data_IF_457049889556
#
_entry.id   IF_457049889556
#
_cell.length_a   1.000
_cell.length_b   1.000
_cell.length_c   1.000
_cell.angle_alpha   90.00
_cell.angle_beta   90.00
_cell.angle_gamma   90.00
#
_symmetry.space_group_name_H-M   'P 1'
#
loop_
_entity.id
_entity.type
_entity.pdbx_description
1 polymer ?
#
# COMPACT_ATOMS: atom_id res chain seq x y z
N UNK A 1 -3.37 -0.54 -12.63
CA UNK A 1 -3.43 -0.85 -11.40
C UNK A 1 -4.64 -0.33 -10.64
N UNK A 2 -6.43 -0.92 -10.24
CA UNK A 2 -7.31 -0.03 -9.94
C UNK A 2 -6.67 0.05 -8.24
N UNK A 3 -6.97 0.89 -7.85
CA UNK A 3 -5.92 0.87 -6.16
C UNK A 3 -7.47 0.88 -5.35
N UNK A 4 -8.05 -0.28 -4.78
CA UNK A 4 -9.19 -0.35 -3.92
C UNK A 4 -9.58 0.57 -3.11
N UNK A 5 -10.65 1.59 -2.99
CA UNK A 5 -10.81 2.71 -1.92
C UNK A 5 -11.08 2.18 -0.59
N UNK A 6 -10.64 2.74 0.64
CA UNK A 6 -11.12 1.95 1.74
C UNK A 6 -12.59 2.47 2.03
N UNK A 7 -13.29 1.73 3.15
CA UNK A 7 -14.56 2.58 3.65
C UNK A 7 -14.14 4.21 4.27
N UNK A 8 -13.08 4.12 4.48
CA UNK A 8 -12.84 5.49 4.85
C UNK A 8 -12.48 6.65 3.40
N UNK A 9 -11.98 6.20 2.71
CA UNK A 9 -11.92 7.07 1.85
C UNK A 9 -12.88 6.89 0.56
N UNK A 10 -14.01 5.71 0.64
CA UNK A 10 -15.36 6.46 0.77
C UNK A 10 -16.03 7.02 1.30
N UNK A 11 -16.19 7.31 2.71
CA UNK A 11 -16.86 7.68 3.10
C UNK A 11 -16.60 9.46 2.99
N UNK A 12 -15.05 9.75 2.90
CA UNK A 12 -14.21 11.21 2.76
C UNK A 12 -14.85 11.82 0.87
N UNK A 13 -15.13 10.59 0.24
CA UNK A 13 -15.47 11.25 -1.00
C UNK A 13 -16.80 12.12 -1.35
N UNK A 14 -17.52 10.65 0.01
CA UNK A 14 -19.15 11.91 0.18
C UNK A 14 -19.32 12.63 0.29
N UNK A 15 -18.49 12.74 1.63
CA UNK A 15 -18.78 14.22 2.31
C UNK A 15 -17.87 15.27 1.13
N UNK A 16 -17.21 14.91 0.73
CA UNK A 16 -16.67 16.01 -0.01
C UNK A 16 -17.49 16.14 -1.35
N UNK A 17 -18.31 15.13 -1.93
CA UNK A 17 -18.99 15.70 -2.91
C UNK A 17 -20.40 16.67 -2.51
N UNK A 18 -20.47 16.25 -1.44
CA UNK A 18 -21.52 17.06 -1.08
C UNK A 18 -21.19 18.19 -0.66
N UNK A 19 -20.18 18.68 -0.15
CA UNK A 19 -19.68 20.23 -0.09
C UNK A 19 -19.56 20.36 -1.50
N UNK A 20 -18.90 19.93 -2.71
CA UNK A 20 -18.89 20.38 -4.06
C UNK A 20 -20.17 20.64 -4.29
N UNK A 21 -21.70 20.10 -4.36
CA UNK A 21 -23.01 19.77 -4.76
C UNK A 21 -23.52 20.94 -3.72
N UNK A 22 -22.77 21.38 -2.87
CA UNK A 22 -23.35 22.61 -2.11
C UNK A 22 -24.41 22.33 -1.46
N UNK A 23 -23.92 21.31 -0.99
CA UNK A 23 -25.40 20.41 0.27
C UNK A 23 -24.92 20.79 1.35
N UNK A 24 -23.20 20.59 1.61
CA UNK A 24 -22.39 20.86 3.52
C UNK A 24 -21.38 22.42 3.27
N UNK A 25 -21.80 22.43 4.07
CA UNK A 25 -20.42 23.18 3.81
C UNK A 25 -19.07 23.24 4.65
N UNK A 26 -17.71 23.45 3.90
CA UNK A 26 -16.55 23.10 4.02
C UNK A 26 -16.49 22.95 5.93
N UNK A 27 -17.12 23.72 6.82
CA UNK A 27 -16.74 23.82 8.56
C UNK A 27 -17.64 22.20 8.73
N UNK A 28 -18.53 22.30 8.14
CA UNK A 28 -19.33 21.55 8.96
C UNK A 28 -18.20 19.69 8.31
N UNK A 29 -17.97 20.05 6.77
CA UNK A 29 -17.37 18.48 6.26
C UNK A 29 -16.36 18.58 7.20
N UNK A 30 -15.51 19.52 7.64
CA UNK A 30 -14.08 19.21 8.69
C UNK A 30 -14.56 18.86 9.73
N UNK A 31 -15.55 19.06 10.49
CA UNK A 31 -15.99 17.99 11.91
C UNK A 31 -16.46 16.58 11.10
N UNK A 32 -17.20 16.50 10.43
CA UNK A 32 -17.50 15.41 10.07
C UNK A 32 -16.18 14.21 9.77
N UNK A 33 -15.68 14.86 8.85
CA UNK A 33 -14.05 14.34 8.98
C UNK A 33 -12.94 14.22 9.73
N UNK A 34 -13.40 14.95 10.81
CA UNK A 34 -12.19 15.13 12.06
C UNK A 34 -10.83 15.71 10.98
N UNK A 35 -11.26 16.52 10.44
CA UNK A 35 -10.04 17.49 9.57
C UNK A 35 -9.74 18.80 9.70
N UNK A 36 -8.87 19.85 9.53
CA UNK A 36 -8.92 20.67 9.38
C UNK A 36 -9.68 21.46 8.52
N UNK A 37 -10.58 22.78 8.35
CA UNK A 37 -10.84 23.56 6.95
C UNK A 37 -9.81 23.37 5.49
N UNK A 38 -8.40 23.44 6.46
CA UNK A 38 -8.02 23.98 5.32
C UNK A 38 -7.49 22.03 4.86
N UNK A 39 -7.38 21.64 5.04
CA UNK A 39 -6.89 19.71 4.64
C UNK A 39 -8.47 19.94 3.78
N UNK A 40 -9.80 19.92 4.18
CA UNK A 40 -10.81 19.80 3.19
C UNK A 40 -10.68 20.65 1.98
N UNK A 41 -10.05 22.10 2.35
CA UNK A 41 -10.06 22.74 1.20
C UNK A 41 -8.91 21.70 0.43
N UNK A 42 -7.85 21.24 0.53
CA UNK A 42 -6.90 21.04 -0.30
C UNK A 42 -7.58 19.73 -0.62
N UNK A 43 -7.83 18.96 0.20
CA UNK A 43 -8.78 17.72 -0.66
C UNK A 43 -9.76 18.02 -2.00
N UNK A 44 -10.24 19.03 -1.62
CA UNK A 44 -11.31 19.14 -2.58
C UNK A 44 -10.69 19.84 -4.13
N UNK A 45 -9.42 20.62 -3.91
CA UNK A 45 -8.68 20.99 -5.08
C UNK A 45 -8.05 19.70 -5.60
N UNK A 46 -7.56 19.03 -4.63
CA UNK A 46 -7.08 17.57 -5.27
C UNK A 46 -8.30 16.68 -6.12
N UNK A 47 -9.17 16.48 -5.43
CA UNK A 47 -10.36 15.98 -6.28
C UNK A 47 -11.03 16.43 -7.64
N UNK A 48 -10.71 18.10 -7.68
CA UNK A 48 -11.32 18.52 -8.86
C UNK A 48 -10.17 18.37 -9.81
N UNK A 49 -9.13 18.22 -9.85
CA UNK A 49 -7.79 17.90 -10.62
C UNK A 49 -7.71 16.69 -10.59
N UNK A 50 -7.38 15.70 -10.12
CA UNK A 50 -7.31 14.19 -9.98
C UNK A 50 -8.55 13.10 -10.01
N UNK A 51 -10.06 13.72 -9.90
CA UNK A 51 -10.76 12.81 -9.47
C UNK A 51 -10.62 11.63 -8.16
N UNK A 52 -11.40 11.21 -8.34
CA UNK A 52 -11.43 10.19 -6.90
C UNK A 52 -10.22 9.37 -6.38
N UNK A 53 -9.48 9.06 -7.42
CA UNK A 53 -7.90 8.65 -7.64
C UNK A 53 -7.55 9.22 -6.37
N UNK A 54 -7.51 10.53 -6.40
CA UNK A 54 -6.21 11.35 -5.40
C UNK A 54 -7.05 11.45 -3.73
N UNK A 55 -8.12 10.69 -3.32
CA UNK A 55 -8.28 10.62 -2.18
C UNK A 55 -7.57 8.95 -1.70
N UNK A 56 -7.24 8.34 -2.63
CA UNK A 56 -6.28 7.14 -1.99
C UNK A 56 -5.08 8.00 -1.32
N UNK A 57 -5.07 7.22 -0.28
CA UNK A 57 -3.15 6.99 0.43
C UNK A 57 -2.45 6.95 -0.70
N UNK A 58 -1.41 8.08 -0.72
CA UNK A 58 -0.16 8.18 -1.97
C UNK A 58 0.27 7.07 -2.13
N UNK A 59 0.92 6.46 -1.01
CA UNK A 59 1.57 5.07 -0.92
C UNK A 59 0.83 4.05 -1.51
N UNK A 60 -0.01 3.53 -1.48
CA UNK A 60 -0.61 2.62 -1.53
C UNK A 60 -0.22 2.06 -2.88
N UNK A 61 -0.15 1.01 -3.53
CA UNK A 61 0.49 0.30 -4.50
C UNK A 61 2.14 0.81 -4.78
N UNK A 62 2.15 1.48 -3.60
CA UNK A 62 3.94 1.56 -3.96
C UNK A 62 4.77 0.60 -2.91
N UNK A 63 5.68 -0.02 -3.23
CA UNK A 63 6.40 -1.04 -2.62
C UNK A 63 6.76 -0.16 -1.81
N UNK A 64 7.40 -0.96 -0.69
CA UNK A 64 8.10 -0.01 0.67
C UNK A 64 9.93 0.16 -0.17
N UNK A 65 9.83 1.00 0.57
CA UNK A 65 11.18 1.73 0.02
C UNK A 65 12.45 0.99 1.07
N UNK A 66 11.97 0.17 1.76
CA UNK A 66 13.13 -0.68 2.22
C UNK A 66 12.84 -1.84 1.76
N UNK A 67 12.10 -2.37 0.71
CA UNK A 67 12.15 -3.73 0.40
C UNK A 67 13.56 -4.09 -0.60
N UNK A 68 13.89 -5.35 -0.49
CA UNK A 68 15.44 -6.05 -1.43
C UNK A 68 14.90 -4.99 -2.86
N UNK A 69 15.43 -5.14 -3.75
CA UNK A 69 15.83 -5.29 -5.19
C UNK A 69 14.60 -6.24 -5.86
N UNK A 70 13.96 -5.88 -6.20
CA UNK A 70 13.29 -7.09 -7.36
C UNK A 70 14.10 -8.04 -8.18
N UNK A 71 15.56 -8.09 -8.38
CA UNK A 71 16.36 -8.88 -9.00
C UNK A 71 16.46 -10.05 -7.79
N UNK A 72 17.56 -9.27 -6.47
CA UNK A 72 17.30 -10.28 -5.40
C UNK A 72 16.66 -11.09 -5.17
N UNK A 73 15.39 -10.71 -5.45
CA UNK A 73 13.94 -10.92 -4.60
C UNK A 73 13.55 -12.10 -5.92
N UNK A 74 13.88 -12.02 -7.11
CA UNK A 74 13.46 -13.28 -7.96
C UNK A 74 14.70 -13.98 -8.07
N UNK A 75 16.18 -13.86 -7.50
CA UNK A 75 17.35 -15.02 -7.44
C UNK A 75 16.75 -15.46 -6.09
N UNK A 76 16.35 -15.45 -4.94
CA UNK A 76 16.02 -16.19 -4.32
C UNK A 76 14.61 -17.23 -4.15
N UNK A 77 13.81 -16.48 -4.44
CA UNK A 77 12.50 -17.46 -5.41
C UNK A 77 13.13 -18.44 -6.07
N UNK A 78 14.01 -17.90 -7.33
CA UNK A 78 15.07 -19.05 -8.21
C UNK A 78 15.03 -20.40 -7.68
N UNK A 79 15.72 -20.07 -6.27
CA UNK A 79 16.67 -20.83 -5.66
C UNK A 79 15.75 -21.84 -4.93
N UNK A 80 14.84 -21.41 -4.37
CA UNK A 80 13.94 -21.40 -3.63
C UNK A 80 12.92 -22.81 -3.87
N UNK A 81 12.33 -22.35 -5.28
CA UNK A 81 11.84 -22.89 -6.24
C UNK A 81 12.56 -23.88 -6.86
N UNK A 82 13.76 -24.41 -7.24
CA UNK A 82 14.29 -24.86 -7.94
C UNK A 82 15.21 -26.29 -6.80
N UNK A 83 15.51 -25.65 -5.50
CA UNK A 83 16.33 -26.62 -4.95
C UNK A 83 15.66 -27.17 -3.51
N UNK A 84 14.70 -26.23 -3.17
CA UNK A 84 14.26 -26.28 -1.86
C UNK A 84 12.11 -25.94 -2.14
N UNK A 85 11.72 -26.60 -2.90
CA UNK A 85 10.38 -26.45 -3.25
C UNK A 85 9.18 -27.38 -2.18
N UNK A 86 9.66 -27.90 -1.58
CA UNK A 86 9.17 -28.80 -0.63
C UNK A 86 9.76 -27.85 0.80
N UNK A 87 10.49 -27.08 1.04
CA UNK A 87 10.51 -27.05 2.02
C UNK A 87 10.13 -25.76 3.17
N UNK A 88 10.03 -26.12 4.13
CA UNK A 88 9.05 -24.79 4.92
C UNK A 88 10.02 -23.44 5.24
N UNK A 89 9.27 -22.39 4.97
CA UNK A 89 9.82 -21.04 5.34
C UNK A 89 11.34 -21.00 5.79
N UNK A 90 11.06 -21.38 6.80
CA UNK A 90 12.35 -21.48 7.97
C UNK A 90 13.70 -22.48 7.35
N UNK A 91 13.22 -23.69 7.19
CA UNK A 91 14.24 -24.33 6.99
C UNK A 91 14.97 -23.61 5.24
N UNK A 92 13.75 -23.39 4.49
CA UNK A 92 14.57 -22.92 2.98
C UNK A 92 15.46 -21.71 3.83
N UNK A 93 14.80 -20.95 4.68
CA UNK A 93 15.84 -19.93 4.55
C UNK A 93 17.52 -20.34 5.65
N UNK A 94 17.33 -21.53 6.61
CA UNK A 94 18.60 -22.08 6.48
C UNK A 94 19.06 -22.14 5.34
N UNK A 95 18.83 -23.14 4.48
CA UNK A 95 19.72 -23.46 3.62
C UNK A 95 19.84 -22.15 2.38
N UNK A 96 19.52 -21.21 2.50
CA UNK A 96 19.72 -19.87 1.58
C UNK A 96 20.96 -19.42 2.53
N UNK A 97 21.23 -19.30 3.50
CA UNK A 97 22.22 -18.72 4.25
C UNK A 97 22.91 -19.30 4.77
N UNK A 98 23.34 -20.59 4.52
CA UNK A 98 24.16 -21.93 4.19
C UNK A 98 25.08 -22.10 3.15
N UNK A 99 24.22 -21.94 1.92
CA UNK A 99 24.60 -22.78 1.04
C UNK A 99 24.61 -21.54 -0.47
N UNK A 100 24.11 -20.35 -0.03
CA UNK A 100 23.68 -19.27 -1.35
C UNK A 100 24.47 -17.86 -0.63
N UNK A 101 24.60 -18.22 1.02
CA UNK A 101 24.76 -16.87 1.61
C UNK A 101 23.65 -15.37 1.28
N UNK A 102 22.66 -15.64 1.28
CA UNK A 102 21.72 -14.87 0.79
C UNK A 102 21.35 -14.48 1.85
N UNK A 103 21.08 -13.38 2.93
CA UNK A 103 20.82 -12.73 4.12
C UNK A 103 19.62 -12.30 3.57
N UNK A 104 17.90 -13.19 4.07
CA UNK A 104 17.22 -12.34 4.13
C UNK A 104 16.41 -12.77 5.23
N UNK A 105 15.26 -11.76 6.22
CA UNK A 105 14.91 -12.23 7.32
C UNK A 105 13.33 -13.32 6.60
N UNK A 106 13.02 -13.97 7.72
CA UNK A 106 12.43 -15.16 7.78
C UNK A 106 10.56 -14.62 7.47
N UNK A 107 10.33 -13.40 7.99
CA UNK A 107 9.60 -12.52 7.22
C UNK A 107 9.24 -12.66 6.16
N UNK A 108 10.51 -11.92 5.19
CA UNK A 108 10.42 -11.46 4.08
C UNK A 108 10.35 -12.72 3.55
N UNK A 109 11.14 -14.15 3.60
CA UNK A 109 10.91 -14.79 2.49
C UNK A 109 9.58 -16.00 2.74
N UNK A 110 9.02 -15.72 3.46
CA UNK A 110 7.27 -15.98 3.55
C UNK A 110 6.77 -15.15 2.66
N UNK A 111 6.48 -14.04 2.81
CA UNK A 111 5.96 -12.62 2.14
C UNK A 111 6.23 -13.09 0.56
N UNK A 112 7.87 -14.15 0.23
CA UNK A 112 7.82 -14.00 -0.88
C UNK A 112 7.21 -15.25 -1.68
N UNK A 113 7.10 -16.23 -0.93
CA UNK A 113 6.52 -17.35 -1.28
C UNK A 113 5.14 -17.52 -0.95
N UNK A 114 4.57 -16.93 -0.19
CA UNK A 114 2.68 -16.70 0.02
C UNK A 114 2.12 -15.28 -0.04
#
# INVERSE_FOLDING_TARGET
MLIPMSNQDLNRFKVLQDVRDRRLRQVDAAEILNLSPRQVRRLLVQLSLHGAQSLAHAARGRPSNRRYADDFRMQVLEIVRAQYADFSPTFALEKLIEQHNLKVSKETLRQLLF
#
